data_IF_101270566112
#
_entry.id   IF_101270566112
#
_cell.length_a   1.000
_cell.length_b   1.000
_cell.length_c   1.000
_cell.angle_alpha   90.00
_cell.angle_beta   90.00
_cell.angle_gamma   90.00
#
_symmetry.space_group_name_H-M   'P 1'
#
loop_
_entity.id
_entity.type
_entity.pdbx_description
1 polymer ?
#
# COMPACT_ATOMS: atom_id res chain seq x y z
N UNK A 1 -2.22 -74.46 -17.21
CA UNK A 1 -0.54 -73.40 -17.10
C UNK A 1 -1.04 -72.39 -16.26
N UNK A 2 -0.14 -71.98 -15.10
CA UNK A 2 -0.70 -70.90 -14.27
C UNK A 2 0.43 -69.74 -15.02
N UNK A 3 0.02 -68.93 -15.04
CA UNK A 3 1.47 -67.56 -15.45
C UNK A 3 1.47 -67.10 -13.94
N UNK A 4 2.62 -66.66 -13.46
CA UNK A 4 2.65 -66.48 -12.15
C UNK A 4 2.93 -64.87 -12.58
N UNK A 5 2.19 -64.08 -11.74
CA UNK A 5 2.55 -62.38 -11.73
C UNK A 5 3.63 -62.24 -11.26
N UNK A 6 4.73 -61.94 -11.69
CA UNK A 6 5.70 -61.41 -10.79
C UNK A 6 5.73 -60.11 -10.63
N UNK A 7 5.48 -59.85 -9.25
CA UNK A 7 5.74 -58.83 -7.98
C UNK A 7 7.04 -58.22 -8.31
N UNK A 8 7.18 -57.33 -9.07
CA UNK A 8 8.48 -56.10 -9.01
C UNK A 8 8.35 -55.61 -7.55
N UNK A 9 8.93 -55.68 -6.80
CA UNK A 9 9.33 -54.89 -5.76
C UNK A 9 10.11 -53.82 -5.77
N UNK A 10 10.11 -52.68 -5.44
CA UNK A 10 10.77 -51.80 -5.25
C UNK A 10 12.26 -51.93 -4.46
N UNK A 11 13.49 -51.23 -5.66
CA UNK A 11 14.99 -51.99 -5.33
C UNK A 11 14.94 -50.38 -3.78
N UNK A 12 16.19 -50.71 -3.85
CA UNK A 12 16.68 -49.85 -2.46
C UNK A 12 16.98 -48.60 -2.92
N UNK A 13 17.64 -48.51 -4.28
CA UNK A 13 18.39 -47.29 -5.04
C UNK A 13 17.28 -46.82 -5.19
N UNK A 14 15.93 -47.21 -6.15
CA UNK A 14 15.03 -46.64 -6.70
C UNK A 14 14.04 -45.51 -5.32
N UNK A 15 14.46 -46.15 -4.69
CA UNK A 15 13.77 -45.97 -3.00
C UNK A 15 14.39 -44.49 -2.68
N UNK A 16 16.16 -44.66 -2.61
CA UNK A 16 16.58 -43.75 -1.77
C UNK A 16 16.98 -42.97 -3.57
N UNK A 17 16.27 -42.50 -4.51
CA UNK A 17 16.24 -41.77 -5.53
C UNK A 17 15.12 -41.10 -5.57
N UNK A 18 14.01 -42.19 -5.32
CA UNK A 18 13.03 -40.51 -4.88
C UNK A 18 13.10 -40.06 -3.90
N UNK A 19 13.68 -40.22 -2.88
CA UNK A 19 13.84 -39.60 -1.84
C UNK A 19 14.64 -38.36 -2.13
N UNK A 20 15.20 -38.21 -2.92
CA UNK A 20 16.46 -37.43 -3.22
C UNK A 20 15.55 -36.70 -4.24
N UNK A 21 14.94 -37.09 -4.67
CA UNK A 21 14.50 -36.26 -6.04
C UNK A 21 13.12 -35.43 -5.16
N UNK A 22 12.51 -36.03 -4.12
CA UNK A 22 11.49 -35.77 -3.65
C UNK A 22 11.76 -34.38 -2.36
N UNK A 23 12.95 -34.96 -2.20
CA UNK A 23 14.06 -33.72 -1.13
C UNK A 23 14.40 -32.64 -2.01
N UNK A 24 14.48 -32.40 -2.99
CA UNK A 24 15.28 -31.58 -3.80
C UNK A 24 13.94 -30.54 -4.92
N UNK A 25 13.09 -31.29 -4.79
CA UNK A 25 12.11 -30.88 -5.63
C UNK A 25 10.99 -30.05 -3.90
N UNK A 26 10.91 -30.58 -3.00
CA UNK A 26 10.55 -29.54 -1.47
C UNK A 26 11.35 -28.54 -1.15
N UNK A 27 12.76 -28.39 -1.42
CA UNK A 27 13.56 -27.42 -1.28
C UNK A 27 13.22 -26.43 -2.11
N UNK A 28 12.97 -26.69 -3.43
CA UNK A 28 12.27 -25.88 -4.29
C UNK A 28 11.02 -25.13 -4.23
N UNK A 29 10.12 -26.19 -4.13
CA UNK A 29 8.94 -25.31 -4.03
C UNK A 29 8.87 -24.56 -2.24
N UNK A 30 9.68 -24.90 -1.27
CA UNK A 30 9.65 -24.10 -0.13
C UNK A 30 10.02 -22.74 -0.31
N UNK A 31 11.68 -22.55 -1.40
CA UNK A 31 11.70 -21.31 -1.79
C UNK A 31 11.32 -20.37 -2.55
N UNK A 32 10.27 -20.68 -2.88
CA UNK A 32 9.41 -19.82 -3.67
C UNK A 32 7.84 -19.92 -3.20
N UNK A 33 7.60 -20.70 -1.76
CA UNK A 33 6.59 -20.20 -1.40
C UNK A 33 6.63 -19.77 -0.06
N UNK A 34 7.84 -20.24 0.58
CA UNK A 34 8.31 -19.07 1.52
C UNK A 34 8.02 -17.49 1.55
N UNK A 35 8.88 -16.89 0.20
CA UNK A 35 8.47 -15.39 0.23
C UNK A 35 7.13 -14.83 0.16
N UNK A 36 6.02 -15.62 -0.78
CA UNK A 36 4.79 -15.32 -1.27
C UNK A 36 3.84 -15.42 0.54
N UNK A 37 4.05 -16.49 1.21
CA UNK A 37 3.55 -16.22 2.77
C UNK A 37 3.55 -14.74 3.55
N UNK A 38 5.20 -15.31 3.70
CA UNK A 38 6.12 -14.17 4.66
C UNK A 38 5.40 -12.53 4.13
N UNK A 39 5.59 -11.86 2.75
CA UNK A 39 5.07 -10.89 2.52
C UNK A 39 3.55 -10.47 2.57
N UNK A 40 2.37 -11.46 2.19
CA UNK A 40 1.36 -11.48 1.87
C UNK A 40 0.62 -10.07 2.89
N UNK A 41 1.21 -9.76 3.78
CA UNK A 41 -0.05 -8.66 4.55
C UNK A 41 0.95 -7.25 4.26
N UNK A 42 1.94 -7.10 3.55
CA UNK A 42 2.21 -5.97 3.06
C UNK A 42 1.88 -5.04 2.23
N UNK A 43 1.36 -5.54 1.03
CA UNK A 43 -0.02 -4.85 0.50
C UNK A 43 -1.00 -4.43 1.02
N UNK A 44 -1.71 -5.28 2.24
CA UNK A 44 -2.82 -5.16 2.53
C UNK A 44 -2.72 -4.23 3.80
N UNK A 45 -1.57 -3.75 4.30
CA UNK A 45 -1.06 -2.62 5.25
C UNK A 45 -1.08 -1.50 4.02
N UNK A 46 -0.35 -1.47 3.01
CA UNK A 46 -0.24 -0.27 2.15
C UNK A 46 -1.27 0.06 1.86
N UNK A 47 -2.50 -0.91 1.53
CA UNK A 47 -3.67 -0.15 1.28
C UNK A 47 -4.29 0.16 1.82
N UNK A 48 -4.39 -0.25 3.37
CA UNK A 48 -5.31 0.71 4.37
C UNK A 48 -4.58 1.72 4.84
N UNK A 49 -3.03 1.87 4.97
CA UNK A 49 -2.50 3.56 4.57
C UNK A 49 -3.24 4.50 3.91
N UNK A 50 -3.14 3.73 2.39
CA UNK A 50 -3.83 4.66 1.73
C UNK A 50 -5.10 5.06 1.96
N UNK A 51 -6.31 4.08 2.34
CA UNK A 51 -7.47 4.37 2.34
C UNK A 51 -7.81 5.22 3.23
N UNK A 52 -6.97 5.28 4.71
CA UNK A 52 -6.83 6.13 5.63
C UNK A 52 -6.73 7.69 5.24
N UNK A 53 -5.43 7.47 4.42
CA UNK A 53 -4.74 9.02 3.66
C UNK A 53 -5.64 9.52 2.54
N UNK A 54 -6.70 9.01 2.16
CA UNK A 54 -8.09 9.32 0.83
C UNK A 54 -9.28 9.71 2.12
N UNK A 55 -9.13 8.88 3.18
CA UNK A 55 -10.54 9.37 3.90
C UNK A 55 -10.74 10.68 4.61
N UNK A 56 -8.82 11.06 4.91
CA UNK A 56 -8.56 12.57 5.58
C UNK A 56 -8.21 13.21 4.17
N UNK A 57 -7.80 13.31 3.59
CA UNK A 57 -8.29 14.28 2.36
C UNK A 57 -9.26 14.66 1.77
N UNK A 58 -10.22 13.60 1.79
CA UNK A 58 -11.45 14.27 1.36
C UNK A 58 -12.05 14.99 2.49
N UNK A 59 -12.04 14.74 3.68
CA UNK A 59 -12.43 15.50 4.55
C UNK A 59 -12.19 16.98 4.20
N UNK A 60 -10.90 16.96 4.30
CA UNK A 60 -9.81 18.84 3.98
C UNK A 60 -10.52 18.85 2.37
N UNK A 61 -10.58 18.30 1.60
CA UNK A 61 -11.70 19.18 -0.11
C UNK A 61 -13.09 19.13 0.31
N UNK A 62 -13.98 18.55 1.53
CA UNK A 62 -14.78 19.00 2.30
C UNK A 62 -14.75 20.36 2.65
N UNK A 63 -13.53 20.70 3.32
CA UNK A 63 -13.71 21.83 4.06
C UNK A 63 -13.43 23.11 3.46
N UNK A 64 -12.46 22.71 2.09
CA UNK A 64 -12.10 23.37 0.92
C UNK A 64 -13.62 23.61 0.25
N UNK A 65 -14.42 23.26 0.38
CA UNK A 65 -15.51 23.25 -0.55
C UNK A 65 -16.53 24.01 0.15
N UNK A 66 -16.31 24.44 1.35
CA UNK A 66 -16.99 24.74 2.53
C UNK A 66 -16.33 26.58 2.34
N UNK A 67 -15.38 26.67 2.35
CA UNK A 67 -14.39 27.65 2.11
C UNK A 67 -14.78 28.20 0.19
N UNK A 68 -15.09 27.43 -0.75
CA UNK A 68 -15.68 28.04 -2.15
C UNK A 68 -17.11 27.81 -2.01
N UNK A 69 -18.00 27.94 -1.16
CA UNK A 69 -19.23 28.23 -1.10
C UNK A 69 -19.39 29.91 -0.10
N UNK A 70 -18.34 30.01 0.42
CA UNK A 70 -18.27 31.43 1.39
C UNK A 70 -18.60 30.70 2.41
N UNK A 71 -18.90 29.56 3.25
CA UNK A 71 -19.57 29.21 4.33
C UNK A 71 -17.77 29.24 5.64
N UNK A 72 -16.93 29.22 4.90
CA UNK A 72 -15.64 29.64 5.75
C UNK A 72 -14.51 30.49 4.87
N UNK A 73 -13.91 30.98 5.60
CA UNK A 73 -12.87 31.86 4.96
C UNK A 73 -11.15 30.83 4.88
N UNK A 74 -10.87 31.64 4.23
CA UNK A 74 -9.38 31.06 3.44
C UNK A 74 -8.26 30.77 5.19
N UNK A 75 -8.95 32.01 5.76
CA UNK A 75 -7.90 31.90 7.05
C UNK A 75 -8.31 30.74 7.98
N UNK A 76 -9.64 30.77 8.10
CA UNK A 76 -10.20 29.52 8.92
C UNK A 76 -9.58 28.04 8.07
N UNK A 77 -10.06 28.45 6.99
CA UNK A 77 -9.30 26.91 6.10
C UNK A 77 -8.15 26.34 6.61
N UNK A 78 -6.95 27.39 6.31
CA UNK A 78 -5.69 27.23 6.94
C UNK A 78 -5.84 26.59 8.25
N UNK A 79 -6.43 27.53 8.94
CA UNK A 79 -6.26 27.16 10.85
C UNK A 79 -6.67 25.74 10.88
N UNK A 80 -7.96 25.44 10.57
CA UNK A 80 -8.47 24.01 10.53
C UNK A 80 -7.83 22.99 9.87
N UNK A 81 -6.94 23.19 9.09
CA UNK A 81 -6.07 22.22 7.99
C UNK A 81 -5.09 21.81 9.61
N UNK A 82 -4.53 22.40 10.98
CA UNK A 82 -3.66 22.09 11.70
C UNK A 82 -4.45 21.18 12.71
N UNK A 83 -5.87 20.25 12.67
CA UNK A 83 -6.56 19.44 13.33
C UNK A 83 -6.32 18.04 13.13
N UNK A 84 -5.50 18.28 11.34
CA UNK A 84 -5.62 16.82 10.42
C UNK A 84 -3.87 16.89 10.79
N UNK A 85 -3.53 15.45 10.24
CA UNK A 85 -2.07 15.11 10.28
C UNK A 85 -1.36 15.02 9.00
N UNK A 86 -1.29 16.18 8.63
CA UNK A 86 -0.80 16.82 7.47
C UNK A 86 0.54 17.74 7.38
N UNK A 87 0.89 17.91 7.03
CA UNK A 87 2.08 18.91 6.44
C UNK A 87 1.69 19.87 5.11
N UNK A 88 1.70 20.98 6.10
CA UNK A 88 1.29 21.66 4.46
C UNK A 88 2.88 22.93 3.85
N UNK A 89 2.85 23.15 2.75
CA UNK A 89 4.04 23.97 2.45
C UNK A 89 3.30 24.62 1.30
N UNK A 90 3.44 26.41 1.89
CA UNK A 90 2.62 27.57 1.34
C UNK A 90 3.46 27.60 0.34
N UNK A 91 2.97 27.69 -1.40
CA UNK A 91 3.42 28.47 -2.42
C UNK A 91 2.84 29.69 -3.06
N UNK A 92 3.38 30.90 -2.03
CA UNK A 92 2.77 32.15 -2.36
C UNK A 92 3.30 32.76 -3.82
N UNK A 93 4.59 32.43 -4.15
CA UNK A 93 5.42 32.82 -4.75
C UNK A 93 4.89 32.07 -6.68
N UNK A 94 3.97 31.34 -6.52
CA UNK A 94 3.89 30.90 -8.15
C UNK A 94 2.90 31.27 -9.46
N UNK A 95 2.71 32.65 -9.11
CA UNK A 95 2.10 33.35 -10.00
C UNK A 95 2.41 35.04 -10.14
N UNK A 96 3.20 35.43 -9.03
CA UNK A 96 3.72 36.78 -8.72
C UNK A 96 2.80 37.91 -8.41
N UNK A 97 1.40 37.27 -8.17
CA UNK A 97 0.03 37.81 -7.48
C UNK A 97 -0.03 37.97 -6.56
N UNK A 98 0.35 39.33 -5.59
CA UNK A 98 -0.14 39.24 -4.49
C UNK A 98 -1.45 38.81 -3.45
N UNK A 99 -2.49 38.56 -3.93
CA UNK A 99 -3.99 38.23 -3.85
C UNK A 99 -4.16 36.75 -4.36
N UNK A 100 -2.91 35.84 -4.62
CA UNK A 100 -2.68 34.22 -5.16
C UNK A 100 -2.62 33.95 -3.88
N UNK A 101 -3.04 33.12 -2.80
CA UNK A 101 -2.38 32.10 -2.21
C UNK A 101 -2.66 30.53 -2.76
N UNK A 102 -1.72 29.79 -2.66
CA UNK A 102 -1.57 28.50 -2.89
C UNK A 102 -1.01 27.26 -1.76
N UNK A 103 -1.77 26.52 -1.38
CA UNK A 103 -1.44 25.76 -0.34
C UNK A 103 -0.49 23.83 -0.81
N UNK A 104 0.11 23.77 -0.55
CA UNK A 104 0.05 22.26 -0.97
C UNK A 104 0.03 21.52 0.65
N UNK A 105 -1.06 20.30 0.76
CA UNK A 105 -1.29 19.87 1.41
C UNK A 105 -0.98 18.12 1.53
N UNK A 106 -0.19 17.92 2.64
CA UNK A 106 0.40 16.54 1.89
C UNK A 106 0.18 15.72 3.25
N UNK A 107 -0.93 14.69 3.41
CA UNK A 107 -1.42 13.69 4.24
C UNK A 107 -0.49 12.44 4.23
N UNK A 108 0.25 12.48 5.71
CA UNK A 108 1.05 11.49 5.65
C UNK A 108 0.46 10.32 6.59
N UNK A 109 0.50 8.86 6.11
CA UNK A 109 -0.58 7.64 7.01
C UNK A 109 0.53 6.62 6.51
N UNK A 110 1.04 6.17 7.85
CA UNK A 110 2.08 5.30 7.81
C UNK A 110 3.27 5.16 6.76
N UNK A 111 3.17 4.68 5.46
CA UNK A 111 4.09 4.13 4.57
C UNK A 111 3.85 5.16 2.98
N UNK A 112 2.49 5.82 3.43
CA UNK A 112 1.75 6.35 2.20
C UNK A 112 1.75 7.88 2.39
N UNK A 113 1.72 8.69 1.30
CA UNK A 113 1.66 10.06 1.24
C UNK A 113 0.71 10.41 0.22
N UNK A 114 0.09 11.11 0.40
CA UNK A 114 -0.63 11.80 -0.70
C UNK A 114 -0.75 13.58 -0.37
N UNK A 115 -0.21 14.10 -1.74
CA UNK A 115 -0.64 15.60 -1.67
C UNK A 115 -1.15 16.06 -2.87
N UNK A 116 -1.92 17.31 -2.30
CA UNK A 116 -2.79 18.40 -3.25
C UNK A 116 -2.87 19.39 -2.78
N UNK A 117 -3.10 20.28 -4.10
CA UNK A 117 -3.30 22.06 -4.22
C UNK A 117 -4.45 22.59 -4.01
N UNK A 118 -4.35 23.55 -2.94
CA UNK A 118 -5.49 24.53 -2.50
C UNK A 118 -5.28 25.63 -2.75
N UNK A 119 -5.80 26.54 -3.57
CA UNK A 119 -6.08 27.93 -4.09
C UNK A 119 -7.04 28.65 -3.13
N UNK A 120 -6.31 30.37 -2.70
CA UNK A 120 -7.82 30.78 -2.26
C UNK A 120 -8.64 31.41 -4.02
#
# INVERSE_FOLDING_TARGET
>A
MKSGVRSSGFTLVEVIATLVIMALGGVAVFTFLHGAVTRSSEPVAMAQDLASAMDTMEEITALYHDYRKGDLSWLAFKTDLGDYPVTTADKQDAMGNPGFEIVMVTVNTGRQSLSTFFSE
#
